data_IF_825307991781
#
_entry.id   IF_825307991781
#
_cell.length_a   1.000
_cell.length_b   1.000
_cell.length_c   1.000
_cell.angle_alpha   90.00
_cell.angle_beta   90.00
_cell.angle_gamma   90.00
#
_symmetry.space_group_name_H-M   'P 1'
#
loop_
_entity.id
_entity.type
_entity.pdbx_description
1 polymer ?
#
# COMPACT_ATOMS: atom_id res chain seq x y z
N UNK A 1 -14.84 -6.58 -3.65
CA UNK A 1 -13.69 -6.08 -2.63
C UNK A 1 -13.81 -4.14 -2.74
N UNK A 2 -15.10 -4.40 -2.20
CA UNK A 2 -15.54 -2.71 -2.09
C UNK A 2 -15.10 -2.12 -0.91
N UNK A 3 -14.70 -2.33 0.21
CA UNK A 3 -14.18 -1.45 1.34
C UNK A 3 -12.60 -1.48 1.96
N UNK A 4 -11.81 -1.62 0.59
CA UNK A 4 -10.15 -1.89 0.65
C UNK A 4 -9.78 -0.27 1.10
N UNK A 5 -10.14 0.68 0.10
CA UNK A 5 -9.26 1.89 0.41
C UNK A 5 -9.92 2.92 1.30
N UNK A 6 -10.69 2.88 2.20
CA UNK A 6 -11.45 3.48 2.93
C UNK A 6 -10.28 3.38 4.24
N UNK A 7 -10.29 2.41 4.52
CA UNK A 7 -9.87 1.75 6.10
C UNK A 7 -8.08 2.58 5.57
N UNK A 8 -7.60 2.38 4.37
CA UNK A 8 -5.94 3.04 4.15
C UNK A 8 -5.94 4.76 4.26
N UNK A 9 -7.35 5.03 4.00
CA UNK A 9 -7.19 6.52 3.15
C UNK A 9 -7.73 7.00 5.13
N UNK A 10 -8.54 6.23 6.11
CA UNK A 10 -8.37 6.74 7.66
C UNK A 10 -7.15 6.37 8.22
N UNK A 11 -6.19 5.22 8.11
CA UNK A 11 -5.52 5.06 8.66
C UNK A 11 -3.68 6.25 7.93
N UNK A 12 -3.64 6.43 6.79
CA UNK A 12 -3.15 7.80 6.39
C UNK A 12 -3.69 9.03 7.34
N UNK A 13 -4.67 9.64 7.32
CA UNK A 13 -5.32 10.68 8.04
C UNK A 13 -4.74 10.76 9.57
N UNK A 14 -4.86 9.30 10.30
CA UNK A 14 -4.41 9.25 11.08
C UNK A 14 -3.07 9.61 11.45
N UNK A 15 -2.30 8.72 10.44
CA UNK A 15 -1.01 8.91 10.31
C UNK A 15 0.06 11.01 10.18
N UNK A 16 -0.91 11.38 9.80
CA UNK A 16 -1.01 13.08 9.39
C UNK A 16 -0.82 13.52 10.57
N UNK A 17 -2.13 13.34 11.35
CA UNK A 17 -2.63 13.80 13.07
C UNK A 17 -1.36 13.61 13.64
N UNK A 18 -1.03 12.12 13.39
CA UNK A 18 0.28 11.64 14.85
C UNK A 18 1.46 11.91 14.57
N UNK A 19 1.60 13.21 13.06
CA UNK A 19 2.77 13.96 13.71
C UNK A 19 3.50 14.89 14.72
N UNK A 20 2.39 14.68 15.38
CA UNK A 20 2.93 15.42 16.89
C UNK A 20 3.15 14.19 17.79
N UNK A 21 3.24 13.15 17.54
CA UNK A 21 3.35 12.05 18.81
C UNK A 21 4.06 10.94 17.79
N UNK A 22 5.34 10.71 18.36
CA UNK A 22 6.87 9.28 17.77
C UNK A 22 5.72 8.19 17.79
N UNK A 23 5.44 7.88 19.05
CA UNK A 23 4.88 6.51 19.32
C UNK A 23 3.55 6.38 18.68
N UNK A 24 2.44 7.19 18.69
CA UNK A 24 1.74 6.83 17.71
C UNK A 24 1.90 7.57 16.78
N UNK A 25 2.55 7.45 15.72
CA UNK A 25 2.89 7.51 14.12
C UNK A 25 3.46 6.05 14.10
N UNK A 26 4.25 5.56 15.00
CA UNK A 26 5.11 4.31 14.64
C UNK A 26 3.41 3.00 14.79
N UNK A 27 2.86 3.27 15.76
CA UNK A 27 1.44 2.34 15.43
C UNK A 27 0.96 2.39 14.45
N UNK A 28 0.72 3.44 13.86
CA UNK A 28 -0.08 3.52 12.83
C UNK A 28 0.54 3.11 11.33
N UNK A 29 1.97 3.42 11.54
CA UNK A 29 2.71 2.80 10.63
C UNK A 29 2.71 1.50 10.38
N UNK A 30 2.52 0.63 11.54
CA UNK A 30 2.02 -0.79 11.36
C UNK A 30 0.76 -0.98 11.37
N UNK A 31 0.02 -0.56 11.71
CA UNK A 31 -1.58 -1.01 11.42
C UNK A 31 -1.45 -0.81 9.62
N UNK A 32 -1.23 0.25 9.16
CA UNK A 32 -1.17 0.23 7.75
C UNK A 32 -0.39 -0.61 6.82
N UNK A 33 0.92 -0.82 7.53
CA UNK A 33 1.65 -2.40 6.85
C UNK A 33 1.05 -3.57 6.85
N UNK A 34 0.63 -3.92 8.08
CA UNK A 34 -0.67 -5.19 8.55
C UNK A 34 -1.45 -4.72 6.74
N UNK A 35 -2.30 -3.90 6.69
CA UNK A 35 -3.40 -3.70 6.32
C UNK A 35 -3.11 -4.03 4.85
N UNK A 36 -2.21 -3.45 4.18
CA UNK A 36 -1.51 -3.43 3.06
C UNK A 36 -1.35 -4.88 2.79
N UNK A 37 -0.73 -5.28 3.48
CA UNK A 37 -0.61 -6.76 3.65
C UNK A 37 -1.30 -7.49 3.30
N UNK A 38 -2.15 -7.04 3.83
CA UNK A 38 -3.88 -8.51 3.90
C UNK A 38 -4.61 -7.39 2.57
N UNK A 39 -4.18 -6.83 1.98
CA UNK A 39 -4.72 -6.56 0.49
C UNK A 39 -3.88 -7.32 -0.80
N UNK A 40 -2.32 -7.10 -0.81
CA UNK A 40 -1.24 -7.76 -1.38
C UNK A 40 -1.67 -9.36 -1.31
N UNK A 41 -1.93 -10.12 -0.27
CA UNK A 41 -2.63 -11.66 -0.22
C UNK A 41 -4.17 -11.78 -0.83
N UNK A 42 -4.79 -10.78 -0.76
CA UNK A 42 -6.23 -11.15 -1.37
C UNK A 42 -6.38 -10.64 -3.00
N UNK A 43 -5.13 -10.26 -3.55
CA UNK A 43 -5.12 -9.90 -4.92
C UNK A 43 -5.65 -10.67 -5.97
N UNK A 44 -6.21 -11.24 -6.66
CA UNK A 44 -6.49 -12.29 -7.52
C UNK A 44 -4.83 -12.57 -8.51
N UNK A 45 -4.45 -14.07 -9.03
CA UNK A 45 -3.59 -14.22 -9.57
C UNK A 45 -3.70 -13.54 -10.63
N UNK A 46 -4.74 -13.85 -11.42
CA UNK A 46 -5.44 -13.76 -12.45
C UNK A 46 -5.44 -11.86 -13.31
N UNK A 47 -5.49 -11.12 -11.82
CA UNK A 47 -5.56 -9.63 -11.88
C UNK A 47 -3.98 -9.13 -11.97
N UNK A 48 -3.05 -10.10 -11.58
CA UNK A 48 -1.31 -9.69 -11.25
C UNK A 48 -1.05 -10.04 -12.48
N UNK A 49 -1.07 -11.12 -13.34
CA UNK A 49 -0.95 -11.91 -14.40
C UNK A 49 -1.00 -11.04 -15.59
N UNK A 50 -2.05 -10.10 -15.44
CA UNK A 50 -2.30 -9.26 -16.42
C UNK A 50 -1.47 -7.97 -16.74
N UNK A 51 -0.49 -7.55 -15.55
CA UNK A 51 0.71 -6.65 -15.47
C UNK A 51 1.44 -6.38 -15.91
N UNK A 52 2.41 -5.47 -16.62
CA UNK A 52 3.88 -5.70 -16.92
C UNK A 52 4.58 -6.55 -16.04
N UNK A 53 5.45 -7.53 -16.08
CA UNK A 53 6.59 -7.86 -15.24
C UNK A 53 7.38 -7.62 -14.61
N UNK A 54 7.72 -6.29 -14.67
CA UNK A 54 8.95 -4.93 -13.84
C UNK A 54 7.86 -4.73 -12.62
N UNK A 55 5.88 -4.55 -13.17
CA UNK A 55 4.90 -4.23 -11.86
C UNK A 55 4.90 -5.46 -11.37
N UNK A 56 4.76 -6.41 -11.74
CA UNK A 56 4.68 -7.58 -11.07
C UNK A 56 5.98 -7.90 -9.89
N UNK A 57 7.40 -7.93 -10.52
CA UNK A 57 8.57 -8.35 -9.50
C UNK A 57 8.09 -6.90 -8.63
N UNK A 58 7.84 -6.11 -8.49
CA UNK A 58 8.32 -5.21 -7.75
C UNK A 58 6.84 -5.51 -6.55
N UNK A 59 5.73 -6.04 -6.62
CA UNK A 59 4.76 -6.48 -6.15
C UNK A 59 5.52 -7.51 -4.82
N UNK A 60 5.95 -8.51 -5.81
CA UNK A 60 6.21 -9.46 -4.83
C UNK A 60 7.24 -9.07 -3.81
N UNK A 61 8.16 -8.31 -4.85
CA UNK A 61 9.18 -7.46 -3.63
C UNK A 61 8.72 -7.20 -2.50
N UNK A 62 7.77 -5.78 -2.47
CA UNK A 62 7.10 -5.01 -1.87
C UNK A 62 6.49 -6.00 -0.94
N UNK A 63 5.62 -7.09 -1.61
CA UNK A 63 4.83 -8.55 -0.53
C UNK A 63 5.89 -8.90 0.41
N UNK A 64 6.73 -9.09 0.32
CA UNK A 64 8.39 -9.72 0.56
C UNK A 64 8.30 -8.83 2.19
N UNK A 65 8.70 -7.82 1.47
CA UNK A 65 9.49 -6.68 2.56
C UNK A 65 8.47 -6.17 3.47
N UNK A 66 6.89 -6.29 3.32
CA UNK A 66 6.07 -6.51 4.28
C UNK A 66 5.83 -7.42 4.90
N UNK A 67 6.20 -8.53 4.61
CA UNK A 67 5.90 -10.21 5.46
C UNK A 67 7.04 -9.88 6.46
N UNK A 68 8.25 -9.34 5.88
CA UNK A 68 9.60 -9.36 7.18
C UNK A 68 9.08 -8.98 8.38
N UNK A 69 9.71 -9.37 9.15
CA UNK A 69 9.63 -8.81 10.62
C UNK A 69 10.83 -7.56 10.60
N UNK A 70 9.97 -6.65 11.24
CA UNK A 70 10.96 -5.58 11.52
C UNK A 70 12.35 -5.77 12.21
N UNK A 71 13.87 -5.76 11.73
CA UNK A 71 14.77 -6.60 12.32
C UNK A 71 15.42 -5.46 13.12
N UNK A 72 16.36 -5.35 13.95
CA UNK A 72 17.18 -4.72 15.11
C UNK A 72 18.33 -4.47 14.20
N UNK A 73 18.65 -2.94 14.00
CA UNK A 73 17.91 -2.32 14.42
C UNK A 73 17.16 -1.54 13.70
N UNK A 74 16.14 -1.20 13.90
CA UNK A 74 14.60 -1.06 13.73
C UNK A 74 14.92 -0.12 12.27
N UNK A 75 14.31 0.16 11.32
CA UNK A 75 14.22 0.78 10.27
C UNK A 75 13.60 2.49 10.80
N UNK A 76 14.46 3.90 10.57
CA UNK A 76 13.53 4.46 11.10
C UNK A 76 12.39 5.16 10.67
N UNK A 77 11.63 5.72 11.33
CA UNK A 77 9.96 5.71 11.38
C UNK A 77 9.71 6.45 9.75
N UNK A 78 10.93 7.74 9.07
CA UNK A 78 10.91 8.35 8.07
C UNK A 78 11.14 6.93 6.66
N UNK A 79 12.14 6.34 6.96
CA UNK A 79 12.32 5.09 5.87
C UNK A 79 10.70 4.07 5.88
N UNK A 80 10.56 3.81 7.43
CA UNK A 80 9.33 2.63 7.06
C UNK A 80 8.17 3.18 6.55
N UNK A 81 7.87 4.79 6.37
CA UNK A 81 6.80 5.46 5.39
C UNK A 81 7.14 5.54 4.58
N UNK A 82 8.21 6.09 3.85
CA UNK A 82 8.74 5.93 2.43
C UNK A 82 8.27 4.32 1.82
N UNK A 83 9.06 3.09 2.66
CA UNK A 83 8.57 1.87 2.26
C UNK A 83 6.61 1.63 2.08
N UNK A 84 6.19 1.87 3.32
CA UNK A 84 4.54 1.79 2.99
C UNK A 84 4.12 2.94 1.92
N UNK A 85 4.31 3.73 1.63
CA UNK A 85 3.99 4.96 0.59
C UNK A 85 4.27 4.03 -1.10
N UNK A 86 5.19 3.49 -1.31
CA UNK A 86 5.93 2.51 -2.52
C UNK A 86 5.25 1.56 -2.74
N UNK A 87 4.55 0.86 -1.37
CA UNK A 87 3.59 -0.10 -1.18
C UNK A 87 2.46 -0.12 -1.97
N UNK A 88 1.88 1.08 -1.30
CA UNK A 88 0.66 1.71 -1.68
C UNK A 88 0.98 2.17 -3.21
N UNK A 89 1.64 2.49 -3.88
CA UNK A 89 2.08 2.93 -5.00
C UNK A 89 1.76 1.53 -6.14
N UNK A 90 2.28 0.55 -6.04
CA UNK A 90 2.45 -0.20 -6.59
C UNK A 90 1.22 -1.46 -6.45
N UNK A 91 0.36 -1.61 -5.29
CA UNK A 91 -0.78 -2.03 -5.56
C UNK A 91 -1.79 -1.23 -6.23
N UNK A 92 -1.68 0.10 -6.05
CA UNK A 92 -2.83 0.78 -6.92
C UNK A 92 -2.53 0.52 -8.42
N UNK A 93 -1.34 0.86 -8.84
CA UNK A 93 -0.90 0.39 -10.31
C UNK A 93 -1.50 -1.34 -10.53
N UNK A 94 -0.94 -1.89 -9.53
CA UNK A 94 -1.74 -3.43 -10.30
C UNK A 94 -3.33 -3.79 -10.15
N UNK A 95 -3.66 -2.59 -9.12
CA UNK A 95 -5.20 -2.95 -9.53
C UNK A 95 -6.01 -2.15 -10.27
N UNK A 96 -5.09 -1.03 -11.64
CA UNK A 96 -5.14 -0.57 -12.27
C UNK A 96 -4.77 -1.25 -13.72
N UNK A 97 -3.91 -2.67 -13.36
CA UNK A 97 -3.74 -3.20 -15.23
C UNK A 97 -5.16 -3.65 -15.56
N UNK A 98 -5.92 -3.55 -14.94
CA UNK A 98 -7.12 -4.65 -15.41
C UNK A 98 -8.22 -2.98 -15.64
N UNK A 99 -7.83 -2.00 -15.63
CA UNK A 99 -8.59 -1.07 -16.81
C UNK A 99 -8.21 -1.03 -17.72
N UNK A 100 -8.70 -0.98 -18.46
CA UNK A 100 -8.60 -1.23 -20.24
C UNK A 100 -8.31 0.51 -20.17
N UNK A 101 -7.45 0.52 -21.51
CA UNK A 101 -6.94 1.62 -21.46
C UNK A 101 -7.87 3.11 -22.11
N UNK A 102 -9.44 2.65 -22.03
CA UNK A 102 -10.72 3.27 -22.16
C UNK A 102 -11.06 4.19 -21.08
N UNK A 103 -10.84 4.14 -20.02
CA UNK A 103 -11.42 4.11 -18.56
C UNK A 103 -10.58 5.70 -17.67
N UNK A 104 -9.98 6.34 -18.53
CA UNK A 104 -9.88 7.73 -17.99
C UNK A 104 -10.64 8.68 -18.48
N UNK A 105 -12.09 8.74 -17.45
CA UNK A 105 -13.17 9.16 -17.37
C UNK A 105 -13.06 10.14 -16.07
N UNK A 106 -13.25 10.36 -15.40
CA UNK A 106 -13.93 11.69 -14.68
C UNK A 106 -14.36 11.08 -12.85
N UNK A 107 -12.91 11.60 -12.51
CA UNK A 107 -13.03 12.08 -11.05
C UNK A 107 -13.55 13.88 -11.67
N UNK A 108 -14.46 14.13 -11.71
CA UNK A 108 -15.12 15.36 -11.80
C UNK A 108 -15.36 16.17 -10.34
N UNK A 109 -14.83 16.84 -10.33
CA UNK A 109 -14.94 17.82 -9.39
C UNK A 109 -16.01 18.16 -8.75
N UNK A 110 -17.06 17.84 -7.59
CA UNK A 110 -18.17 18.44 -7.16
C UNK A 110 -18.12 19.05 -5.92
#
# INVERSE_FOLDING_TARGET
MENLYPRLQQLRAELEESATSPENGLSVLYAIRRELLRHYHNLPFGQLQQCPFDLRELFYRNQQGLQQPLSFPSPSFRAQYVGIEQALDVLEQVLGCNREPGQRRQLSVA
#
